data_IF_012960570307
#
_entry.id   IF_012960570307
#
_cell.length_a   1.000
_cell.length_b   1.000
_cell.length_c   1.000
_cell.angle_alpha   90.00
_cell.angle_beta   90.00
_cell.angle_gamma   90.00
#
_symmetry.space_group_name_H-M   'P 1'
#
loop_
_entity.id
_entity.type
_entity.pdbx_description
1 polymer ?
#
# COMPACT_ATOMS: atom_id res chain seq x y z
N UNK A 1 25.50 13.12 3.95
CA UNK A 1 23.68 12.78 3.90
C UNK A 1 23.72 13.52 2.38
N UNK A 2 22.49 13.11 1.90
CA UNK A 2 22.23 13.66 0.36
C UNK A 2 21.01 14.59 0.94
N UNK A 3 21.14 16.23 0.33
CA UNK A 3 20.55 17.17 0.42
C UNK A 3 19.11 16.33 0.13
N UNK A 4 17.70 17.26 -0.17
CA UNK A 4 16.24 17.23 0.14
C UNK A 4 16.29 16.84 -1.91
N UNK A 5 17.16 17.76 -2.26
CA UNK A 5 16.96 17.90 -3.65
C UNK A 5 17.32 16.28 -4.71
N UNK A 6 18.95 15.85 -3.69
CA UNK A 6 19.85 15.15 -4.06
C UNK A 6 18.44 13.76 -4.29
N UNK A 7 17.69 13.57 -2.95
CA UNK A 7 17.05 12.52 -2.50
C UNK A 7 16.05 12.51 -3.89
N UNK A 8 15.33 13.97 -3.79
CA UNK A 8 14.55 14.13 -5.00
C UNK A 8 14.51 13.96 -6.38
N UNK A 9 15.85 13.89 -6.73
CA UNK A 9 16.64 13.75 -8.06
C UNK A 9 16.53 11.90 -8.35
N UNK A 10 17.29 11.24 -7.30
CA UNK A 10 17.15 10.22 -7.00
C UNK A 10 15.77 9.49 -7.36
N UNK A 11 14.70 9.68 -7.25
CA UNK A 11 13.78 8.83 -6.84
C UNK A 11 12.41 9.41 -7.62
N UNK A 12 12.90 10.47 -8.12
CA UNK A 12 11.39 10.75 -8.80
C UNK A 12 10.96 10.40 -9.96
N UNK A 13 11.44 9.75 -10.63
CA UNK A 13 11.81 9.16 -12.15
C UNK A 13 10.40 7.42 -11.44
N UNK A 14 11.35 6.95 -9.95
CA UNK A 14 10.75 5.69 -9.46
C UNK A 14 9.06 5.74 -9.11
N UNK A 15 9.13 6.98 -8.40
CA UNK A 15 7.97 7.72 -7.65
C UNK A 15 6.83 7.98 -8.66
N UNK A 16 7.37 8.37 -9.58
CA UNK A 16 6.41 8.55 -11.29
C UNK A 16 5.76 7.29 -11.65
N UNK A 17 6.84 6.69 -12.10
CA UNK A 17 6.12 5.20 -12.10
C UNK A 17 5.82 4.58 -11.86
N UNK A 18 5.77 4.64 -10.15
CA UNK A 18 4.84 3.77 -9.14
C UNK A 18 3.44 4.19 -9.24
N UNK A 19 3.36 5.55 -9.24
CA UNK A 19 1.75 5.88 -9.13
C UNK A 19 1.30 5.84 -10.78
N UNK A 20 2.28 6.06 -11.74
CA UNK A 20 1.25 5.32 -13.19
C UNK A 20 0.56 3.88 -13.34
N UNK A 21 1.62 2.59 -12.04
CA UNK A 21 1.17 1.87 -12.26
C UNK A 21 0.34 1.51 -11.38
N UNK A 22 0.17 2.66 -10.50
CA UNK A 22 -1.38 2.21 -9.38
C UNK A 22 -2.64 2.40 -9.99
N UNK A 23 -2.48 3.82 -10.90
CA UNK A 23 -3.21 4.54 -11.70
C UNK A 23 -3.87 3.54 -12.08
N UNK A 24 -3.12 3.13 -13.31
CA UNK A 24 -3.20 2.32 -14.88
C UNK A 24 -4.00 0.64 -13.97
N UNK A 25 -3.61 0.36 -12.61
CA UNK A 25 -4.02 -1.24 -11.80
C UNK A 25 -5.78 -1.48 -11.87
N UNK A 26 -5.84 0.46 -11.50
CA UNK A 26 -6.99 1.17 -10.64
C UNK A 26 -8.08 0.76 -12.24
N UNK A 27 -7.61 1.81 -13.10
CA UNK A 27 -8.50 1.76 -13.85
C UNK A 27 -8.87 0.24 -14.89
N UNK A 28 -7.55 -0.73 -14.76
CA UNK A 28 -8.08 -2.29 -15.69
C UNK A 28 -9.00 -2.52 -14.14
N UNK A 29 -9.25 -2.09 -12.84
CA UNK A 29 -10.52 -2.98 -12.18
C UNK A 29 -11.46 -2.47 -12.63
N UNK A 30 -11.55 -1.02 -12.58
CA UNK A 30 -12.81 -0.33 -13.09
C UNK A 30 -13.20 -0.88 -14.37
N UNK A 31 -12.82 -1.25 -15.44
CA UNK A 31 -12.94 -1.62 -16.75
C UNK A 31 -13.52 -3.09 -16.97
N UNK A 32 -13.43 -4.04 -15.65
CA UNK A 32 -13.30 -5.41 -16.18
C UNK A 32 -14.89 -5.57 -15.51
N UNK A 33 -15.06 -6.66 -16.42
CA UNK A 33 -16.38 -7.67 -15.90
C UNK A 33 -16.86 -7.67 -14.39
N UNK A 34 -17.78 -7.28 -13.80
CA UNK A 34 -18.13 -7.25 -12.32
C UNK A 34 -17.28 -6.53 -11.44
N UNK A 35 -16.99 -5.31 -11.66
CA UNK A 35 -16.27 -4.20 -11.53
C UNK A 35 -17.25 -3.86 -9.92
N UNK A 36 -18.66 -3.71 -10.23
CA UNK A 36 -19.23 -3.56 -9.10
C UNK A 36 -18.83 -4.40 -7.48
N UNK A 37 -18.90 -5.27 -8.50
CA UNK A 37 -18.23 -6.87 -6.88
C UNK A 37 -17.74 -6.42 -5.85
N UNK A 38 -16.27 -6.35 -6.75
CA UNK A 38 -15.08 -6.03 -6.43
C UNK A 38 -14.81 -4.73 -5.97
N UNK A 39 -15.25 -3.63 -5.72
CA UNK A 39 -15.71 -2.38 -5.12
C UNK A 39 -15.71 -2.81 -3.96
N UNK A 40 -16.71 -3.54 -3.24
CA UNK A 40 -16.80 -4.23 -1.87
C UNK A 40 -15.27 -4.79 -1.36
N UNK A 41 -14.79 -5.33 -2.09
CA UNK A 41 -13.51 -5.65 -1.62
C UNK A 41 -12.95 -5.18 -0.57
N UNK A 42 -11.91 -5.68 0.50
CA UNK A 42 -11.69 -4.80 1.43
C UNK A 42 -10.40 -4.23 1.06
N UNK A 43 -9.58 -4.75 -0.23
CA UNK A 43 -8.23 -4.68 0.19
C UNK A 43 -8.60 -3.92 -1.37
N UNK A 44 -9.57 -3.69 -2.04
CA UNK A 44 -9.60 -1.94 -2.56
C UNK A 44 -9.99 -0.94 -2.27
N UNK A 45 -10.82 -1.09 -0.93
CA UNK A 45 -10.86 0.16 0.12
C UNK A 45 -9.68 0.22 1.35
N UNK A 46 -8.39 -1.04 1.36
CA UNK A 46 -7.30 -0.75 1.48
C UNK A 46 -6.30 0.52 0.70
N UNK A 47 -6.50 0.11 -0.80
CA UNK A 47 -5.78 0.60 -1.27
C UNK A 47 -6.13 2.49 -1.21
N UNK A 48 -7.26 2.46 -1.64
CA UNK A 48 -7.75 4.19 -1.08
C UNK A 48 -7.49 4.75 -0.01
N UNK A 49 -7.25 3.93 1.14
CA UNK A 49 -6.61 4.41 2.45
C UNK A 49 -5.56 4.35 2.42
N UNK A 50 -4.45 3.71 1.61
CA UNK A 50 -2.90 4.31 2.05
C UNK A 50 -2.67 5.01 1.03
N UNK A 51 -3.16 5.21 -0.68
CA UNK A 51 -2.79 6.88 -1.43
C UNK A 51 -3.78 7.67 -0.25
N UNK A 52 -4.88 7.73 0.50
CA UNK A 52 -5.10 8.86 1.75
C UNK A 52 -3.40 9.24 2.27
N UNK A 53 -3.47 7.93 3.25
CA UNK A 53 -2.46 8.07 4.39
C UNK A 53 -0.78 9.02 3.67
N UNK A 54 -0.61 8.80 2.06
CA UNK A 54 0.96 9.17 1.45
C UNK A 54 0.51 10.66 1.70
N UNK A 55 -0.93 11.02 1.05
CA UNK A 55 -1.26 12.59 1.20
C UNK A 55 -1.11 13.58 2.18
N UNK A 56 -1.53 12.71 3.38
CA UNK A 56 -1.93 13.85 4.56
C UNK A 56 0.31 14.29 5.40
N UNK A 57 1.25 14.10 4.61
CA UNK A 57 2.07 14.62 4.82
C UNK A 57 3.26 13.84 5.83
N UNK A 58 2.58 13.03 6.75
CA UNK A 58 3.02 12.81 8.28
C UNK A 58 4.57 12.01 7.67
N UNK A 59 5.72 12.30 9.09
CA UNK A 59 7.08 11.32 8.84
C UNK A 59 6.20 9.55 8.82
N UNK A 60 7.10 9.23 8.65
CA UNK A 60 6.82 7.89 8.28
C UNK A 60 6.03 7.18 7.30
N UNK A 61 5.68 7.67 6.13
CA UNK A 61 4.58 7.28 5.21
C UNK A 61 4.81 5.91 5.40
N UNK A 62 5.80 5.24 4.92
CA UNK A 62 5.91 3.88 4.51
C UNK A 62 5.58 2.96 5.76
N UNK A 63 5.33 3.15 7.01
CA UNK A 63 4.68 2.62 8.37
C UNK A 63 3.61 2.75 8.13
N UNK A 64 2.90 3.52 7.78
CA UNK A 64 1.44 4.51 7.54
C UNK A 64 0.71 3.32 6.68
N UNK A 65 1.45 3.33 5.62
CA UNK A 65 0.47 2.12 4.51
C UNK A 65 0.80 1.01 4.97
N UNK A 66 1.87 0.59 5.70
CA UNK A 66 2.32 -0.61 6.18
C UNK A 66 0.88 -1.19 6.93
N UNK A 67 0.64 -0.60 7.95
CA UNK A 67 -0.70 -0.56 9.12
C UNK A 67 -1.68 -0.24 7.88
N UNK A 68 -1.90 0.23 7.13
CA UNK A 68 -3.18 0.10 6.51
C UNK A 68 -3.61 -1.49 6.14
N UNK A 69 -2.53 -2.06 6.08
CA UNK A 69 -2.87 -3.95 5.51
C UNK A 69 -2.30 -5.02 6.58
N UNK A 70 -2.41 -4.29 7.95
CA UNK A 70 -1.64 -4.86 8.86
C UNK A 70 -3.81 -5.37 9.56
N UNK A 71 -3.08 -7.11 10.12
CA UNK A 71 -4.10 -7.58 10.67
C UNK A 71 -3.93 -6.83 11.93
N UNK A 72 -5.13 -6.89 12.53
CA UNK A 72 -5.10 -6.44 14.03
C UNK A 72 -4.15 -7.43 14.81
N UNK A 73 -3.41 -7.47 16.05
CA UNK A 73 -2.98 -8.33 16.50
C UNK A 73 -3.93 -9.72 17.46
N UNK A 74 -3.85 -10.48 17.26
CA UNK A 74 -4.92 -11.90 17.79
C UNK A 74 -3.71 -12.15 19.03
N UNK A 75 -3.95 -12.19 20.21
CA UNK A 75 -3.78 -12.95 21.33
C UNK A 75 -3.46 -14.41 21.12
N UNK A 76 -4.41 -15.08 20.16
CA UNK A 76 -4.46 -16.50 19.73
C UNK A 76 -3.97 -17.08 18.23
N UNK A 77 -3.03 -16.18 17.54
CA UNK A 77 -2.53 -16.38 16.47
C UNK A 77 -1.79 -17.76 16.49
N UNK A 78 -1.66 -18.66 15.68
CA UNK A 78 -0.90 -20.24 15.70
C UNK A 78 0.30 -19.74 15.93
N UNK A 79 1.16 -19.82 17.12
CA UNK A 79 2.47 -20.15 17.40
C UNK A 79 3.01 -21.38 16.67
N UNK A 80 4.36 -20.68 16.19
CA UNK A 80 5.41 -21.92 15.48
C UNK A 80 5.15 -23.00 16.41
N UNK A 81 5.01 -24.26 16.15
CA UNK A 81 5.43 -25.25 17.11
C UNK A 81 6.18 -25.89 17.30
N UNK A 82 7.31 -25.35 18.31
CA UNK A 82 8.40 -25.88 18.76
C UNK A 82 8.78 -27.26 18.25
N UNK A 83 9.87 -27.57 17.53
CA UNK A 83 10.72 -29.01 17.25
C UNK A 83 9.31 -29.45 15.51
N UNK A 84 10.23 -29.35 14.87
CA UNK A 84 10.69 -30.23 13.75
C UNK A 84 11.54 -30.24 13.01
N UNK A 85 12.89 -30.50 14.19
CA UNK A 85 14.08 -30.97 13.25
C UNK A 85 13.66 -32.51 13.10
#
# INVERSE_FOLDING_TARGET
MLSAQQVLDRNFLEIRANLIVVAAALDRIDRAAGADRVRADPRVTGIGKALKALMEGAPNRAESVQMVFSEGYDPNWARPRAGSR
#
